data_IF_456830803898
#
_entry.id   IF_456830803898
#
_cell.length_a   1.000
_cell.length_b   1.000
_cell.length_c   1.000
_cell.angle_alpha   90.00
_cell.angle_beta   90.00
_cell.angle_gamma   90.00
#
_symmetry.space_group_name_H-M   'P 1'
#
loop_
_entity.id
_entity.type
_entity.pdbx_description
1 polymer ?
#
# COMPACT_ATOMS: atom_id res chain seq x y z
N UNK A 1 -8.49 5.59 18.86
CA UNK A 1 -8.43 6.57 18.15
C UNK A 1 -9.53 7.22 18.77
N UNK A 2 -11.13 6.49 18.82
CA UNK A 2 -12.04 7.13 19.26
C UNK A 2 -12.33 7.73 20.32
N UNK A 3 -12.38 6.78 21.56
CA UNK A 3 -11.31 7.35 22.93
C UNK A 3 -10.70 8.84 22.62
N UNK A 4 -9.61 8.75 22.61
CA UNK A 4 -8.79 10.21 22.56
C UNK A 4 -9.21 11.12 21.48
N UNK A 5 -10.36 10.46 21.06
CA UNK A 5 -11.39 11.96 19.61
C UNK A 5 -12.47 12.22 20.89
N UNK A 6 -13.03 11.31 21.98
CA UNK A 6 -14.07 12.31 22.74
C UNK A 6 -13.69 12.99 23.72
N UNK A 7 -12.08 12.75 24.31
CA UNK A 7 -11.73 13.42 25.25
C UNK A 7 -11.34 14.73 24.75
N UNK A 8 -10.71 14.66 23.36
CA UNK A 8 -10.33 16.03 22.57
C UNK A 8 -11.77 16.77 22.18
N UNK A 9 -12.57 16.54 21.97
CA UNK A 9 -14.02 17.09 21.91
C UNK A 9 -14.39 17.41 23.25
N UNK A 10 -14.53 16.77 24.46
CA UNK A 10 -14.73 17.37 25.55
C UNK A 10 -13.59 18.53 26.10
N UNK A 11 -12.16 19.02 25.61
CA UNK A 11 -11.47 20.23 25.67
C UNK A 11 -12.17 21.04 24.90
N UNK A 12 -13.61 20.77 24.28
CA UNK A 12 -13.35 22.02 23.21
C UNK A 12 -13.10 22.46 22.00
N UNK A 13 -12.34 21.25 21.58
CA UNK A 13 -11.91 20.98 19.80
C UNK A 13 -13.17 19.98 19.12
N UNK A 14 -12.30 20.09 17.65
CA UNK A 14 -13.80 19.14 16.44
C UNK A 14 -12.77 18.26 15.92
N UNK A 15 -11.79 16.77 16.57
CA UNK A 15 -11.45 16.41 15.86
C UNK A 15 -11.76 15.53 14.65
N UNK A 16 -10.92 15.20 13.72
CA UNK A 16 -11.37 14.46 12.54
C UNK A 16 -10.33 13.33 12.98
N UNK A 17 -11.11 12.16 12.71
CA UNK A 17 -10.10 10.78 13.16
C UNK A 17 -9.59 10.38 11.79
N UNK A 18 -8.53 10.03 11.43
CA UNK A 18 -7.84 9.54 10.34
C UNK A 18 -7.17 8.12 11.05
N UNK A 19 -7.63 7.26 10.28
CA UNK A 19 -7.40 5.34 10.68
C UNK A 19 -5.41 5.46 10.49
N UNK A 20 -4.95 4.11 11.49
CA UNK A 20 -3.57 4.43 11.19
C UNK A 20 -3.26 4.11 9.41
N UNK A 21 -2.11 5.06 9.25
CA UNK A 21 -1.80 4.99 7.77
C UNK A 21 -2.77 5.36 7.05
N UNK A 22 -3.33 6.13 7.27
CA UNK A 22 -4.73 7.26 6.54
C UNK A 22 -5.80 5.55 5.79
N UNK A 23 -5.42 4.41 5.63
CA UNK A 23 -5.99 3.54 5.35
C UNK A 23 -7.46 3.17 5.21
N UNK A 24 -8.27 4.33 5.27
CA UNK A 24 -9.81 4.22 4.59
C UNK A 24 -10.29 3.85 3.19
N UNK A 25 -11.30 4.15 3.15
CA UNK A 25 -11.43 3.90 1.60
C UNK A 25 -11.41 5.14 0.92
N UNK A 26 -11.22 6.51 0.95
CA UNK A 26 -11.80 7.83 0.56
C UNK A 26 -10.03 7.98 0.73
N UNK A 27 -8.79 7.75 1.66
CA UNK A 27 -7.79 7.64 1.68
C UNK A 27 -6.78 7.31 0.69
N UNK A 28 -7.13 6.04 0.35
CA UNK A 28 -6.77 5.43 -0.68
C UNK A 28 -7.32 5.27 -2.21
N UNK A 29 -8.15 6.61 -2.33
CA UNK A 29 -8.17 7.09 -3.51
C UNK A 29 -7.40 7.61 -4.29
N UNK A 30 -6.44 8.37 -3.29
CA UNK A 30 -5.19 8.57 -4.08
C UNK A 30 -4.10 7.85 -4.75
N UNK A 31 -3.94 6.82 -4.20
CA UNK A 31 -3.66 5.59 -4.86
C UNK A 31 -4.25 5.06 -5.94
N UNK A 32 -5.35 4.77 -6.35
CA UNK A 32 -6.11 4.89 -7.19
C UNK A 32 -6.12 5.92 -8.29
N UNK A 33 -5.72 7.24 -8.16
CA UNK A 33 -5.46 8.19 -8.85
C UNK A 33 -4.11 8.08 -9.08
N UNK A 34 -3.50 7.57 -8.59
CA UNK A 34 -1.75 7.53 -9.05
C UNK A 34 -1.42 5.94 -9.87
N UNK A 35 -2.67 5.41 -9.68
CA UNK A 35 -2.52 4.55 -10.87
C UNK A 35 -2.70 4.45 -12.44
N UNK A 36 -3.62 5.72 -12.42
CA UNK A 36 -3.48 6.76 -14.09
C UNK A 36 -2.87 7.77 -14.01
N UNK A 37 -1.80 7.94 -13.24
CA UNK A 37 -0.60 8.49 -13.45
C UNK A 37 0.30 7.88 -14.11
N UNK A 38 0.67 6.80 -13.51
CA UNK A 38 1.54 5.52 -13.57
C UNK A 38 1.02 4.88 -15.21
N UNK A 39 -0.41 4.62 -15.78
CA UNK A 39 -0.70 3.79 -16.69
C UNK A 39 -0.15 5.25 -17.87
N UNK A 40 -0.41 6.70 -17.14
CA UNK A 40 -0.38 8.03 -18.71
C UNK A 40 1.39 7.98 -19.40
N UNK A 41 2.71 7.48 -17.51
CA UNK A 41 3.90 7.72 -17.89
C UNK A 41 4.37 6.85 -18.72
N UNK A 42 3.93 5.41 -18.98
CA UNK A 42 3.97 4.06 -19.23
C UNK A 42 3.44 3.91 -20.59
N UNK A 43 2.52 4.87 -20.57
CA UNK A 43 2.16 4.90 -22.38
C UNK A 43 3.05 5.45 -23.36
N UNK A 44 3.55 4.17 -24.62
CA UNK A 44 4.87 4.51 -25.61
C UNK A 44 5.69 4.68 -24.35
N UNK A 45 6.41 4.59 -23.66
CA UNK A 45 7.52 4.57 -22.94
C UNK A 45 7.88 3.08 -22.46
N UNK A 46 7.21 2.35 -21.72
CA UNK A 46 7.35 1.13 -21.19
C UNK A 46 6.08 0.13 -21.05
N UNK A 47 6.44 -1.05 -21.13
CA UNK A 47 5.47 -2.12 -21.02
C UNK A 47 5.58 -2.83 -19.17
N UNK A 48 4.82 -2.37 -18.62
CA UNK A 48 4.82 -2.98 -17.09
C UNK A 48 4.11 -4.41 -16.89
N UNK A 49 5.67 -4.93 -16.61
CA UNK A 49 4.66 -6.60 -16.34
C UNK A 49 4.35 -6.42 -14.80
N UNK A 50 4.75 -5.79 -14.31
CA UNK A 50 4.53 -6.39 -12.98
C UNK A 50 5.15 -4.84 -11.58
N UNK A 51 4.07 -4.35 -10.87
CA UNK A 51 4.50 -3.32 -9.63
C UNK A 51 5.04 -4.31 -8.44
N UNK A 52 5.61 -3.60 -7.79
CA UNK A 52 6.10 -4.05 -6.23
C UNK A 52 5.73 -2.38 -5.89
N UNK A 53 4.92 -3.40 -4.41
CA UNK A 53 4.52 -2.22 -3.12
C UNK A 53 4.67 -2.64 -1.69
N UNK A 54 5.30 -2.01 -0.91
CA UNK A 54 5.07 -2.26 0.76
C UNK A 54 3.36 -2.44 0.92
N UNK A 55 3.36 -3.28 1.53
CA UNK A 55 1.39 -3.35 1.95
C UNK A 55 1.85 -3.37 4.03
N UNK A 56 1.60 -2.39 4.17
CA UNK A 56 1.39 -2.38 5.70
C UNK A 56 -0.30 -2.10 6.34
N UNK A 57 -0.83 -0.81 6.31
CA UNK A 57 -1.97 -0.44 6.45
C UNK A 57 -3.19 -0.53 5.61
N UNK A 58 -2.56 -1.20 4.64
CA UNK A 58 -3.31 -2.04 3.04
C UNK A 58 -3.82 -0.99 2.22
N UNK A 59 -4.01 0.75 2.42
CA UNK A 59 -4.64 1.55 1.65
C UNK A 59 -3.55 1.58 0.45
N UNK A 60 -2.33 1.98 0.34
CA UNK A 60 -1.93 1.78 -1.21
C UNK A 60 -1.93 0.83 -1.76
N UNK A 61 -1.66 -0.71 -1.69
CA UNK A 61 -1.57 -1.66 -2.25
C UNK A 61 -3.09 -1.66 -2.66
N UNK A 62 -4.34 -1.42 -1.90
CA UNK A 62 -5.74 -1.77 -1.99
C UNK A 62 -5.98 -0.58 -2.97
N UNK A 63 -5.64 0.84 -2.95
CA UNK A 63 -5.76 2.12 -4.31
C UNK A 63 -5.24 1.70 -5.33
N UNK A 64 -3.43 0.83 -5.20
CA UNK A 64 -3.27 0.21 -6.50
C UNK A 64 -3.76 -0.23 -7.14
N UNK A 65 -4.30 -1.74 -6.45
CA UNK A 65 -5.24 -3.12 -6.94
C UNK A 65 -6.53 -2.66 -7.51
N UNK A 66 -7.33 -1.25 -6.97
CA UNK A 66 -8.57 -0.83 -7.80
C UNK A 66 -8.00 -0.46 -9.02
N UNK A 67 -7.29 0.57 -9.08
CA UNK A 67 -7.12 1.59 -10.22
C UNK A 67 -6.22 0.67 -11.40
N UNK A 68 -5.25 0.12 -11.29
CA UNK A 68 -4.40 -0.60 -11.87
C UNK A 68 -5.19 -2.26 -13.29
N UNK A 69 -6.37 -2.96 -12.29
CA UNK A 69 -7.33 -3.48 -12.64
C UNK A 69 -8.16 -2.91 -13.40
N UNK A 70 -8.15 -1.82 -13.67
CA UNK A 70 -9.07 -0.96 -14.94
C UNK A 70 -7.91 -0.53 -15.56
N UNK A 71 -7.03 0.19 -15.45
CA UNK A 71 -5.98 0.88 -16.77
C UNK A 71 -5.13 -0.21 -17.33
N UNK A 72 -4.40 -0.81 -16.13
CA UNK A 72 -3.01 -2.15 -16.41
C UNK A 72 -3.30 -3.31 -16.41
N UNK A 73 -4.47 -3.83 -16.58
CA UNK A 73 -5.09 -5.37 -16.26
C UNK A 73 -4.14 -6.36 -16.62
N UNK A 74 -3.53 -6.19 -17.07
CA UNK A 74 -2.15 -7.00 -18.01
C UNK A 74 -0.72 -7.23 -16.64
N UNK A 75 -1.01 -6.11 -15.99
CA UNK A 75 -0.10 -6.05 -15.05
C UNK A 75 0.24 -6.49 -13.96
N UNK A 76 1.08 -7.27 -13.36
CA UNK A 76 0.70 -8.27 -11.87
C UNK A 76 0.79 -6.81 -10.52
N UNK A 77 0.12 -6.77 -9.65
CA UNK A 77 0.45 -5.95 -8.97
C UNK A 77 1.04 -6.98 -7.11
N UNK A 78 2.34 -6.24 -7.03
CA UNK A 78 2.72 -7.56 -5.63
C UNK A 78 2.75 -6.63 -4.64
N UNK A 79 2.06 -7.40 -3.76
CA UNK A 79 2.34 -6.35 -2.06
C UNK A 79 3.13 -7.34 -1.23
N UNK A 80 4.55 -6.71 -1.22
CA UNK A 80 5.00 -7.65 0.24
C UNK A 80 5.17 -6.82 1.08
N UNK A 81 4.62 -7.89 2.47
CA UNK A 81 4.42 -7.56 4.05
C UNK A 81 5.33 -6.96 4.45
N UNK A 82 5.15 -6.01 5.15
CA UNK A 82 5.73 -5.36 6.48
C UNK A 82 5.49 -5.63 7.59
N UNK A 83 4.73 -6.67 7.79
CA UNK A 83 4.03 -6.18 9.72
C UNK A 83 3.38 -7.45 9.55
N UNK A 84 2.82 -8.11 8.71
CA UNK A 84 1.69 -9.46 9.03
C UNK A 84 1.67 -10.65 8.06
N UNK A 85 1.29 -12.06 8.11
CA UNK A 85 1.63 -13.11 7.39
C UNK A 85 0.15 -12.84 6.19
N UNK A 86 0.46 -13.43 4.76
CA UNK A 86 -0.40 -13.37 3.95
C UNK A 86 -1.99 -13.44 4.69
N UNK A 87 -1.70 -14.24 5.63
CA UNK A 87 -3.01 -15.04 6.42
C UNK A 87 -4.34 -14.13 6.61
N UNK A 88 -3.35 -12.87 7.41
CA UNK A 88 -3.74 -11.98 8.57
C UNK A 88 -3.89 -10.44 7.39
N UNK A 89 -3.38 -10.32 6.88
CA UNK A 89 -2.95 -9.12 5.77
C UNK A 89 -4.01 -9.12 4.26
N UNK A 90 -3.89 -10.26 3.69
CA UNK A 90 -5.03 -10.67 2.50
C UNK A 90 -6.49 -10.15 2.97
N UNK A 91 -7.22 -10.47 3.91
CA UNK A 91 -8.69 -10.17 4.12
C UNK A 91 -8.59 -8.55 4.68
N UNK A 92 -7.58 -7.69 5.11
CA UNK A 92 -7.13 -6.10 5.18
C UNK A 92 -7.36 -5.74 3.51
N UNK A 93 -6.47 -5.70 2.71
CA UNK A 93 -6.76 -5.57 1.60
C UNK A 93 -7.81 -5.55 1.01
N UNK A 94 -8.39 -7.19 0.69
CA UNK A 94 -9.59 -7.28 -0.24
C UNK A 94 -10.78 -7.03 0.69
N UNK A 95 -10.66 -6.17 1.55
CA UNK A 95 -12.06 -5.15 2.20
C UNK A 95 -11.74 -4.40 1.94
N UNK A 96 -10.65 -3.75 2.08
CA UNK A 96 -10.13 -1.69 1.25
C UNK A 96 -10.78 -2.16 -0.12
N UNK A 97 -10.16 -2.83 -0.97
CA UNK A 97 -10.20 -2.81 -2.36
C UNK A 97 -11.59 -2.76 -3.02
N UNK A 98 -12.87 -4.01 -2.04
CA UNK A 98 -14.23 -3.75 -2.06
C UNK A 98 -14.59 -2.03 -1.87
N UNK A 99 -14.59 -2.07 -0.52
CA UNK A 99 -14.68 -0.49 0.09
C UNK A 99 -14.48 0.50 -1.11
N UNK A 100 -13.67 0.70 -1.46
CA UNK A 100 -13.27 1.57 -3.08
C UNK A 100 -13.64 1.11 -3.72
N UNK A 101 -13.79 0.06 -4.44
CA UNK A 101 -14.61 0.14 -5.42
C UNK A 101 -16.37 0.04 -5.50
N UNK A 102 -16.70 0.09 -4.22
CA UNK A 102 -18.25 0.54 -3.73
C UNK A 102 -17.98 2.07 -3.87
N UNK A 103 -17.05 2.65 -3.61
CA UNK A 103 -16.98 4.24 -3.11
C UNK A 103 -17.27 4.80 -4.97
N UNK A 104 -16.70 4.39 -5.59
CA UNK A 104 -16.04 4.80 -7.06
C UNK A 104 -17.29 4.31 -7.80
N UNK A 105 -18.14 3.37 -7.08
CA UNK A 105 -19.40 2.46 -8.22
C UNK A 105 -18.98 1.54 -9.25
N UNK A 106 -17.59 1.47 -9.15
CA UNK A 106 -17.26 0.37 -10.36
C UNK A 106 -17.01 -1.56 -8.47
N UNK A 107 -16.77 -2.62 -10.29
CA UNK A 107 -16.45 -4.07 -9.51
C UNK A 107 -15.09 -3.59 -9.70
N UNK A 108 -14.23 -4.37 -8.55
CA UNK A 108 -12.88 -4.71 -8.12
C UNK A 108 -13.39 -6.65 -8.28
N UNK A 109 -12.24 -7.29 -8.75
CA UNK A 109 -11.95 -8.85 -8.83
C UNK A 109 -10.83 -9.14 -9.23
N UNK A 110 -9.60 -8.12 -9.05
CA UNK A 110 -8.38 -8.64 -9.23
C UNK A 110 -7.95 -9.35 -7.82
N UNK A 111 -6.90 -10.24 -8.23
CA UNK A 111 -6.66 -11.36 -7.38
C UNK A 111 -5.50 -10.23 -6.31
N UNK A 112 -5.23 -10.85 -4.78
CA UNK A 112 -4.37 -9.67 -3.94
C UNK A 112 -3.24 -10.58 -4.11
N UNK A 113 -1.86 -10.52 -4.90
CA UNK A 113 -1.05 -10.87 -4.33
C UNK A 113 -0.33 -10.20 -3.37
N UNK A 114 0.15 -11.19 -2.10
CA UNK A 114 1.27 -11.03 -1.62
C UNK A 114 2.22 -12.05 -1.13
N UNK A 115 3.44 -11.14 -0.64
CA UNK A 115 4.49 -12.19 -0.38
C UNK A 115 5.11 -11.55 0.95
N UNK A 116 5.33 -12.72 2.16
CA UNK A 116 5.01 -12.57 3.33
C UNK A 116 6.68 -12.71 3.94
N UNK A 117 7.59 -13.55 3.24
CA UNK A 117 8.83 -13.87 3.69
C UNK A 117 9.84 -12.90 3.92
N UNK A 118 9.53 -11.77 3.81
CA UNK A 118 10.27 -10.32 3.70
C UNK A 118 10.42 -9.89 5.05
N UNK A 119 9.11 -9.72 5.71
CA UNK A 119 9.01 -8.78 7.02
C UNK A 119 9.56 -9.24 8.10
N UNK A 120 10.23 -10.57 8.43
CA UNK A 120 10.59 -10.80 9.45
C UNK A 120 11.64 -10.10 10.03
N UNK A 121 11.51 -9.55 11.55
CA UNK A 121 11.60 -10.12 12.42
C UNK A 121 9.76 -9.88 13.05
N UNK A 122 9.42 -8.91 12.27
CA UNK A 122 7.80 -7.66 12.44
C UNK A 122 8.05 -6.16 11.96
N UNK A 123 7.11 -6.01 12.41
CA UNK A 123 7.10 -4.32 11.67
C UNK A 123 8.16 -3.51 12.81
N UNK A 124 8.62 -2.91 12.52
CA UNK A 124 9.04 -1.80 12.31
C UNK A 124 11.45 -2.14 12.84
N UNK A 125 11.11 -3.58 12.94
CA UNK A 125 12.56 -4.36 13.16
C UNK A 125 13.23 -4.23 11.58
N UNK A 126 14.25 -3.79 11.85
CA UNK A 126 15.07 -4.11 10.32
C UNK A 126 15.54 -5.79 10.27
N UNK A 127 15.85 -6.26 8.75
CA UNK A 127 16.70 -7.05 8.84
C UNK A 127 17.61 -7.08 8.01
N UNK A 128 18.63 -8.40 7.63
CA UNK A 128 19.75 -8.13 7.03
C UNK A 128 19.33 -8.02 6.18
N UNK A 129 18.27 -8.32 5.00
CA UNK A 129 18.12 -8.82 3.84
C UNK A 129 17.60 -7.32 3.55
N UNK A 130 16.76 -6.66 3.97
CA UNK A 130 16.31 -5.36 3.87
C UNK A 130 17.08 -4.23 3.64
N UNK A 131 18.48 -4.65 4.65
CA UNK A 131 18.92 -3.40 5.04
C UNK A 131 20.06 -3.77 4.28
N UNK A 132 20.38 -4.62 3.41
CA UNK A 132 21.05 -5.07 1.88
C UNK A 132 20.54 -4.20 1.22
N UNK A 133 19.53 -4.45 0.57
CA UNK A 133 18.43 -3.69 -0.52
C UNK A 133 19.06 -2.01 -0.49
N UNK A 134 18.43 -1.33 0.95
CA UNK A 134 18.86 -0.53 1.60
C UNK A 134 20.36 0.12 0.60
N UNK A 135 21.54 -0.44 1.07
CA UNK A 135 22.75 -0.22 1.22
C UNK A 135 22.77 -0.49 -0.95
N UNK A 136 22.22 -1.35 -1.36
CA UNK A 136 22.54 -1.83 -2.73
C UNK A 136 21.95 -0.37 -3.49
N UNK A 137 20.77 -0.09 -3.34
CA UNK A 137 20.18 0.62 -4.17
C UNK A 137 20.30 2.19 -4.03
N UNK A 138 21.18 2.53 -2.68
CA UNK A 138 21.76 3.71 -2.34
C UNK A 138 22.64 4.36 -2.83
N UNK A 139 23.97 2.48 -3.02
CA UNK A 139 25.08 2.75 -3.73
C UNK A 139 25.07 2.77 -4.99
N UNK A 140 24.20 2.28 -5.97
CA UNK A 140 24.12 1.91 -7.14
C UNK A 140 23.22 3.35 -7.98
N UNK A 141 22.30 3.61 -7.13
CA UNK A 141 21.29 4.71 -7.55
C UNK A 141 21.29 5.93 -6.95
N UNK A 142 21.67 5.78 -5.97
CA UNK A 142 21.72 7.41 -5.26
C UNK A 142 19.92 7.26 -4.32
N UNK A 143 19.57 6.15 -4.46
CA UNK A 143 18.53 6.68 -4.13
C UNK A 143 18.26 5.39 -2.57
N UNK A 144 17.88 6.63 -1.77
CA UNK A 144 17.51 6.01 -0.28
C UNK A 144 16.32 5.18 -0.06
N UNK A 145 16.53 3.89 0.55
CA UNK A 145 15.04 3.00 0.72
C UNK A 145 15.04 3.50 2.60
N UNK A 146 13.70 3.05 3.20
CA UNK A 146 14.01 3.05 4.44
C UNK A 146 14.24 1.44 5.04
N UNK A 147 14.30 0.99 6.48
CA UNK A 147 14.30 0.08 7.54
C UNK A 147 13.39 -0.64 7.34
N UNK A 148 11.92 -0.02 7.25
CA UNK A 148 10.74 -0.83 7.60
C UNK A 148 9.99 -0.99 6.64
N UNK A 149 9.82 0.08 5.51
CA UNK A 149 8.76 -0.50 4.42
C UNK A 149 9.69 -0.48 2.98
N UNK A 150 10.40 0.40 2.24
CA UNK A 150 10.60 0.08 1.28
C UNK A 150 12.33 -0.37 0.94
N UNK A 151 13.26 -0.94 1.95
CA UNK A 151 13.94 -1.78 1.98
C UNK A 151 13.39 -3.33 2.09
N UNK A 152 12.30 -3.34 2.81
CA UNK A 152 11.96 -5.10 2.94
C UNK A 152 11.24 -5.14 1.10
N UNK A 153 10.89 -4.50 1.01
CA UNK A 153 9.69 -4.63 -0.55
C UNK A 153 10.45 -4.75 -1.91
#
# INVERSE_FOLDING_TARGET
LEELATRVEAQGFRPYVIPVGGSNALGALGYVESALEIAQQCEGAVNISSVVVASGSAGTHAGLAVGLEHLMPESELIGVTVSRSVADQLPKVVNLQQAIAKELELTASAEIILWDDYFAPGYGVPNDEGMEAVKLLARLEGILLDPVYTGKA
#
